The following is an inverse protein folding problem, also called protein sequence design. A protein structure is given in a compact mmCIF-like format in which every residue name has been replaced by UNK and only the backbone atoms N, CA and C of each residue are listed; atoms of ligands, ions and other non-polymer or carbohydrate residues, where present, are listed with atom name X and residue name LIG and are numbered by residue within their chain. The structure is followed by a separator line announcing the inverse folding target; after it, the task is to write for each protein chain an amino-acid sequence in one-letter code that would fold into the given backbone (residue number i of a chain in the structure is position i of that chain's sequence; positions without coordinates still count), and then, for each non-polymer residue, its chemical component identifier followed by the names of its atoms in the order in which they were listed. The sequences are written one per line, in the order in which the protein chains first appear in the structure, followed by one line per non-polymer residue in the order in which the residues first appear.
data_IF_866201893660
#
_entry.id   IF_866201893660
#
_cell.length_a   1.000
_cell.length_b   1.000
_cell.length_c   1.000
_cell.angle_alpha   90.00
_cell.angle_beta   90.00
_cell.angle_gamma   90.00
#
_symmetry.space_group_name_H-M   'P 1'
#
loop_
_entity.id
_entity.type
_entity.pdbx_description
1 polymer ?
#
# COMPACT_ATOMS: atom_id res chain seq x y z
N UNK A 1 27.78 5.48 -3.46
CA UNK A 1 26.52 4.77 -3.73
C UNK A 1 25.33 5.24 -3.83
N UNK A 2 24.23 4.34 -4.64
CA UNK A 2 23.23 4.82 -4.79
C UNK A 2 21.74 4.31 -4.00
N UNK A 3 21.17 4.73 -3.62
CA UNK A 3 19.92 4.34 -2.99
C UNK A 3 18.60 4.59 -3.31
N UNK A 4 17.91 3.34 -3.74
CA UNK A 4 16.61 3.81 -4.38
C UNK A 4 15.43 3.08 -2.92
N UNK A 5 13.91 4.55 -3.22
CA UNK A 5 12.58 3.91 -2.08
C UNK A 5 11.87 2.88 -3.10
N UNK A 6 11.82 2.22 -2.71
CA UNK A 6 10.42 1.11 -3.12
C UNK A 6 9.76 1.41 -1.18
N UNK A 7 8.26 1.53 -2.05
CA UNK A 7 7.76 1.26 -0.75
C UNK A 7 6.12 -0.28 -1.54
N UNK A 8 6.31 -0.64 -0.66
CA UNK A 8 5.20 -2.02 -0.13
C UNK A 8 3.87 -1.52 -0.69
N UNK A 9 2.83 -2.20 -1.48
CA UNK A 9 1.21 -1.71 -1.81
C UNK A 9 1.06 -2.36 -0.53
N UNK A 10 -0.44 -2.85 -0.59
CA UNK A 10 -1.64 -3.60 0.21
C UNK A 10 -0.56 -4.93 0.33
N UNK A 11 -0.98 -5.58 1.53
CA UNK A 11 -0.84 -7.20 2.02
C UNK A 11 0.53 -6.97 3.21
N UNK A 12 1.16 -5.81 3.12
CA UNK A 12 2.08 -6.42 4.30
C UNK A 12 1.72 -5.11 5.82
N UNK A 13 0.43 -4.98 5.70
CA UNK A 13 0.15 -4.28 6.96
C UNK A 13 0.00 -5.15 8.40
N UNK A 14 0.40 -5.03 9.56
CA UNK A 14 0.14 -6.08 10.67
C UNK A 14 -0.20 -4.65 11.26
N UNK A 15 -1.68 -5.76 12.61
CA UNK A 15 -1.65 -5.44 13.78
C UNK A 15 -0.27 -4.99 14.53
N UNK A 16 -0.21 -3.34 15.45
CA UNK A 16 0.63 -2.54 16.29
C UNK A 16 2.23 -2.10 15.11
N UNK A 17 1.79 -2.27 13.98
CA UNK A 17 2.80 -2.00 13.02
C UNK A 17 3.50 -0.32 13.43
N UNK A 18 4.52 0.03 13.04
CA UNK A 18 5.07 1.36 13.70
C UNK A 18 5.10 1.52 14.90
N UNK A 19 4.72 0.74 15.81
CA UNK A 19 4.68 1.17 17.08
C UNK A 19 6.17 1.05 17.86
N UNK A 20 6.96 0.83 17.74
CA UNK A 20 8.35 0.73 18.16
C UNK A 20 9.17 2.30 17.57
N UNK A 21 8.88 2.27 16.42
CA UNK A 21 9.14 3.68 15.28
C UNK A 21 8.94 4.76 16.25
N UNK A 22 7.05 4.58 17.02
CA UNK A 22 6.66 5.99 17.06
C UNK A 22 7.37 6.53 18.29
N UNK A 23 7.31 5.58 19.24
CA UNK A 23 7.40 5.48 20.88
C UNK A 23 9.90 6.61 20.47
N UNK A 24 10.25 5.97 19.81
CA UNK A 24 11.33 6.81 19.07
C UNK A 24 11.29 8.21 17.78
N UNK A 25 10.35 8.36 17.37
CA UNK A 25 9.86 9.21 16.29
C UNK A 25 8.47 9.79 16.50
N UNK A 26 8.11 10.81 17.58
CA UNK A 26 6.72 11.49 16.93
C UNK A 26 6.23 11.72 15.81
N UNK A 27 7.38 11.91 14.68
CA UNK A 27 6.90 12.74 13.31
C UNK A 27 5.89 11.15 12.73
N UNK A 28 6.02 10.08 13.68
CA UNK A 28 5.26 8.59 12.77
C UNK A 28 3.88 9.11 12.98
N UNK A 29 3.58 9.33 14.80
CA UNK A 29 2.33 9.41 15.00
C UNK A 29 1.38 10.58 14.72
N UNK A 30 2.62 12.15 14.11
CA UNK A 30 2.13 12.93 13.50
C UNK A 30 1.67 12.94 12.27
N UNK A 31 2.74 12.20 11.59
CA UNK A 31 1.95 11.77 10.02
C UNK A 31 1.00 10.58 10.03
N UNK A 32 0.73 9.68 10.96
CA UNK A 32 -1.25 9.31 11.04
C UNK A 32 -2.02 10.14 11.55
N UNK A 33 -2.07 10.92 12.30
CA UNK A 33 -2.76 12.19 12.94
C UNK A 33 -3.12 13.02 11.66
N UNK A 34 -2.05 13.58 10.49
CA UNK A 34 -2.55 14.05 9.16
C UNK A 34 -3.39 13.44 8.39
N UNK A 35 -2.99 12.31 7.74
CA UNK A 35 -3.84 11.45 7.77
C UNK A 35 -5.23 11.18 8.40
N UNK A 36 -4.99 10.88 9.59
CA UNK A 36 -6.66 10.73 9.85
C UNK A 36 -7.42 11.87 9.70
N UNK A 37 -6.79 12.80 10.05
CA UNK A 37 -7.63 14.33 9.88
C UNK A 37 -8.12 14.60 8.60
N UNK A 38 -7.53 13.86 7.72
CA UNK A 38 -7.73 14.55 6.14
C UNK A 38 -9.06 13.44 5.60
N UNK A 39 -9.02 12.11 6.33
CA UNK A 39 -9.96 11.02 6.03
C UNK A 39 -11.41 11.03 7.50
N UNK A 40 -11.16 11.92 8.38
CA UNK A 40 -12.14 12.17 9.43
C UNK A 40 -11.96 10.77 10.34
N UNK A 41 -11.13 9.87 10.36
CA UNK A 41 -11.19 8.55 10.71
C UNK A 41 -10.06 8.37 11.59
N UNK A 42 -9.87 7.72 12.48
CA UNK A 42 -8.30 7.80 13.61
C UNK A 42 -7.58 6.14 12.87
N UNK A 43 -6.89 6.29 11.88
CA UNK A 43 -5.91 5.44 11.16
C UNK A 43 -5.18 4.83 12.21
N UNK A 44 -4.66 5.67 13.11
CA UNK A 44 -3.94 4.67 14.19
C UNK A 44 -4.23 4.25 15.09
N UNK A 45 -5.56 4.26 15.52
CA UNK A 45 -6.14 3.14 16.22
C UNK A 45 -6.60 1.90 15.54
N UNK A 46 -6.43 2.51 14.05
CA UNK A 46 -6.99 1.00 13.53
C UNK A 46 -5.63 0.52 13.42
N UNK A 47 -4.59 0.60 13.32
CA UNK A 47 -3.60 -0.38 12.85
C UNK A 47 -2.69 -0.54 14.29
N UNK A 48 -3.45 -0.01 15.44
CA UNK A 48 -2.74 -0.18 16.95
C UNK A 48 -3.72 -1.47 17.73
N UNK A 49 -5.13 -1.47 17.63
CA UNK A 49 -6.06 -2.14 18.08
C UNK A 49 -7.14 -1.91 17.29
N UNK A 50 -7.09 -2.47 16.03
CA UNK A 50 -7.85 -2.56 15.66
C UNK A 50 -8.65 -3.82 14.85
N UNK A 51 -9.26 -4.24 14.99
CA UNK A 51 -9.90 -5.91 14.73
C UNK A 51 -9.35 -6.22 13.06
N UNK A 52 -8.78 -7.08 13.08
CA UNK A 52 -8.02 -7.96 11.93
C UNK A 52 -8.95 -7.64 10.51
N UNK A 53 -9.90 -7.47 10.28
CA UNK A 53 -11.26 -7.39 9.57
C UNK A 53 -11.09 -5.92 9.39
N UNK A 54 -10.66 -5.23 10.08
CA UNK A 54 -11.15 -4.04 9.84
C UNK A 54 -9.31 -3.13 9.15
N UNK A 55 -8.86 -3.98 9.62
CA UNK A 55 -7.21 -3.91 8.96
C UNK A 55 -6.80 -3.94 7.93
N UNK A 56 -7.63 -5.34 7.41
CA UNK A 56 -7.34 -5.87 6.28
C UNK A 56 -9.09 -5.05 5.01
N UNK A 57 -9.11 -4.82 5.96
CA UNK A 57 -10.20 -3.64 5.13
C UNK A 57 -9.94 -2.84 4.02
N UNK A 58 -10.03 -2.68 2.46
CA UNK A 58 -8.91 -2.46 1.84
C UNK A 58 -9.09 -0.95 1.76
N UNK A 59 -10.55 -0.25 2.45
CA UNK A 59 -10.85 1.51 2.47
C UNK A 59 -10.03 1.72 3.57
N UNK A 60 -9.37 0.84 4.79
CA UNK A 60 -8.80 0.99 5.40
C UNK A 60 -7.11 0.86 5.09
N UNK A 61 -7.07 -0.23 5.17
CA UNK A 61 -5.76 -0.72 4.38
C UNK A 61 -5.14 0.22 3.54
N UNK A 62 -5.40 0.79 2.68
CA UNK A 62 -5.05 1.68 1.38
C UNK A 62 -4.25 2.68 2.56
N UNK A 63 -5.13 3.61 2.69
CA UNK A 63 -4.20 4.89 3.34
C UNK A 63 -3.62 4.67 4.42
N UNK A 64 -3.89 3.17 5.13
CA UNK A 64 -2.90 2.59 6.56
C UNK A 64 -1.26 3.06 5.88
N UNK A 65 -1.17 2.00 4.82
CA UNK A 65 -0.31 1.81 4.16
C UNK A 65 1.14 2.45 3.20
N UNK A 66 -0.24 3.92 3.08
CA UNK A 66 0.43 5.11 2.57
C UNK A 66 1.05 6.04 3.62
N UNK A 67 0.24 5.83 4.95
CA UNK A 67 1.27 6.90 6.01
C UNK A 67 1.96 6.33 6.84
N UNK A 68 1.93 4.71 6.89
CA UNK A 68 3.32 4.10 7.28
C UNK A 68 4.64 4.19 6.12
N UNK A 69 4.31 4.44 4.97
CA UNK A 69 5.35 4.84 3.67
C UNK A 69 5.93 6.03 4.04
N UNK A 70 4.92 6.83 4.23
CA UNK A 70 5.34 8.18 4.26
C UNK A 70 5.78 8.62 5.71
N UNK A 71 5.99 8.19 6.76
CA UNK A 71 5.69 8.31 8.30
C UNK A 71 7.42 7.67 8.06
N UNK A 72 7.48 6.72 7.63
CA UNK A 72 9.10 5.55 7.32
C UNK A 72 9.90 6.81 6.45
N UNK A 73 9.53 7.76 5.66
CA UNK A 73 10.28 8.31 4.83
C UNK A 73 11.05 9.78 5.61
N UNK A 74 9.68 10.35 6.34
CA UNK A 74 10.08 11.34 7.30
C UNK A 74 10.80 11.05 7.97
N UNK A 75 11.05 10.03 9.05
CA UNK A 75 11.81 9.53 9.57
C UNK A 75 13.25 9.20 9.45
N UNK A 76 13.51 8.76 8.20
CA UNK A 76 14.56 8.43 7.29
C UNK A 76 15.24 9.65 6.79
N UNK A 77 14.66 10.82 6.50
CA UNK A 77 15.18 12.30 6.34
C UNK A 77 15.48 13.00 7.21
N UNK A 78 14.45 12.89 8.80
CA UNK A 78 15.18 13.54 9.92
C UNK A 78 16.48 12.63 10.43
N UNK A 79 16.66 11.31 10.10
CA UNK A 79 18.18 10.83 10.53
C UNK A 79 19.25 11.12 9.46
N UNK A 80 19.24 12.47 8.71
CA UNK A 80 20.00 12.34 7.73
C UNK A 80 20.17 11.58 6.68
N UNK A 81 19.43 10.76 6.65
CA UNK A 81 19.23 10.21 5.42
C UNK A 81 20.00 10.03 4.03
N UNK A 82 20.83 9.31 3.67
CA UNK A 82 21.00 9.51 1.73
C UNK A 82 19.84 9.93 1.29
N UNK A 83 20.08 10.61 0.01
CA UNK A 83 19.28 10.91 -0.98
C UNK A 83 18.70 9.91 -1.68
N UNK A 84 17.38 9.58 -2.10
CA UNK A 84 17.12 8.52 -3.05
C UNK A 84 17.10 8.96 -4.49
N UNK A 85 18.14 8.04 -5.06
CA UNK A 85 18.11 8.38 -6.44
C UNK A 85 16.96 7.81 -7.42
N UNK A 86 16.20 7.31 -6.65
CA UNK A 86 14.90 6.65 -7.29
C UNK A 86 14.07 5.93 -6.90
N UNK A 87 12.74 6.08 -6.97
CA UNK A 87 11.65 5.85 -6.38
C UNK A 87 10.65 4.75 -7.05
N UNK A 88 10.04 4.27 -6.41
CA UNK A 88 9.21 3.54 -6.73
C UNK A 88 8.09 2.69 -6.02
N UNK A 89 7.05 2.52 -6.21
CA UNK A 89 6.01 1.82 -5.32
C UNK A 89 4.93 0.48 -6.14
N UNK A 90 4.77 -0.41 -5.49
CA UNK A 90 4.15 -1.77 -5.68
C UNK A 90 2.74 -1.47 -5.83
N UNK A 91 2.13 -1.03 -6.83
CA UNK A 91 0.23 -1.14 -7.11
C UNK A 91 0.05 0.50 -5.86
N UNK A 92 -0.24 -0.01 -4.25
CA UNK A 92 -0.82 1.43 -3.44
C UNK A 92 0.56 2.09 -3.42
N UNK A 93 1.76 0.90 -3.39
CA UNK A 93 3.25 2.23 -2.65
C UNK A 93 3.54 3.19 -3.92
N UNK A 94 2.81 3.34 -5.07
CA UNK A 94 2.92 4.16 -5.99
C UNK A 94 2.75 4.99 -5.54
N UNK A 95 1.59 5.33 -4.47
CA UNK A 95 1.09 7.02 -4.26
C UNK A 95 2.29 7.42 -3.13
N UNK A 96 2.83 6.43 -2.20
CA UNK A 96 3.96 6.38 -1.21
C UNK A 96 4.94 7.12 -2.13
N UNK A 97 5.21 6.69 -3.49
CA UNK A 97 6.19 7.26 -4.48
C UNK A 97 5.95 8.50 -4.58
N UNK A 98 5.19 8.84 -5.17
CA UNK A 98 4.56 9.87 -5.65
C UNK A 98 4.67 11.34 -4.90
N UNK A 99 4.35 11.17 -3.58
CA UNK A 99 4.79 11.24 -1.94
C UNK A 99 6.15 11.98 -1.98
N UNK A 100 6.89 10.86 -2.01
CA UNK A 100 8.23 10.89 -1.40
C UNK A 100 8.84 11.52 -2.76
N UNK A 101 8.46 11.82 -4.24
CA UNK A 101 9.16 12.28 -5.22
C UNK A 101 8.43 14.25 -5.08
N UNK A 102 8.09 14.40 -4.50
CA UNK A 102 7.33 15.29 -4.06
C UNK A 102 6.13 16.02 -5.22
N UNK A 103 6.22 14.90 -5.62
CA UNK A 103 4.67 15.07 -6.93
C UNK A 103 3.40 15.24 -6.42
N UNK A 104 2.84 15.02 -5.49
CA UNK A 104 1.93 14.64 -4.68
C UNK A 104 2.11 15.23 -3.21
N UNK A 105 1.13 16.43 -2.58
CA UNK A 105 0.87 16.54 -1.49
C UNK A 105 0.32 15.72 -0.64
N UNK A 106 0.79 15.47 0.83
CA UNK A 106 0.72 14.13 1.31
C UNK A 106 -1.10 14.31 1.69
N UNK A 107 -1.63 14.94 2.13
CA UNK A 107 -2.82 15.59 2.80
C UNK A 107 -3.64 15.01 1.10
N UNK A 108 -3.05 15.13 0.18
CA UNK A 108 -3.76 15.08 -0.90
C UNK A 108 -4.12 13.80 -1.67
N UNK A 109 -2.84 13.12 -1.42
CA UNK A 109 -2.79 11.54 -1.49
C UNK A 109 -3.09 10.87 -1.17
N UNK A 110 -3.45 11.34 0.43
CA UNK A 110 -4.19 10.62 1.65
C UNK A 110 -5.47 10.41 1.20
N UNK A 111 -6.10 11.52 0.81
CA UNK A 111 -7.41 11.73 0.23
C UNK A 111 -8.32 11.16 -1.29
N UNK A 112 -7.12 11.19 -1.69
CA UNK A 112 -6.98 10.47 -3.41
C UNK A 112 -7.15 8.92 -3.24
N UNK A 113 -6.31 8.31 -2.36
CA UNK A 113 -6.05 6.65 -1.87
C UNK A 113 -6.93 6.64 -1.05
N UNK A 114 -8.28 7.20 -0.14
CA UNK A 114 -8.86 7.07 0.56
C UNK A 114 -10.21 6.83 -0.79
N UNK A 115 -10.30 7.86 -1.65
CA UNK A 115 -11.28 7.72 -2.63
C UNK A 115 -11.14 6.21 -3.86
N UNK A 116 -9.78 6.00 -4.36
CA UNK A 116 -9.64 5.09 -4.54
C UNK A 116 -9.48 3.74 -4.10
N UNK A 117 -9.73 3.14 -2.43
CA UNK A 117 -10.27 2.54 -1.45
C UNK A 117 -11.60 2.39 -1.49
N UNK A 118 -12.13 3.26 -1.81
CA UNK A 118 -14.02 3.19 -1.71
C UNK A 118 -14.36 2.95 -2.76
N UNK A 119 -13.54 3.10 -4.41
CA UNK A 119 -14.14 2.94 -5.50
C UNK A 119 -13.32 1.24 -5.74
N UNK A 120 -12.60 0.86 -5.54
CA UNK A 120 -12.01 -0.59 -5.25
C UNK A 120 -13.22 -1.10 -5.16
N UNK A 121 -13.23 -1.06 -3.53
CA UNK A 121 -14.82 -1.99 -2.55
C UNK A 121 -15.88 -2.04 -3.02
N UNK A 122 -16.46 -0.84 -3.90
CA UNK A 122 -17.69 -0.53 -4.23
C UNK A 122 -17.65 -1.17 -5.93
N UNK A 123 -16.98 -1.63 -6.30
CA UNK A 123 -16.46 -1.94 -7.82
C UNK A 123 -17.13 -3.16 -8.17
N UNK A 124 -16.86 -4.53 -6.76
CA UNK A 124 -16.60 -6.00 -7.25
C UNK A 124 -17.73 -6.64 -5.79
N UNK A 125 -19.11 -7.19 -5.81
CA UNK A 125 -19.58 -7.36 -4.47
C UNK A 125 -18.89 -8.10 -3.77
N UNK A 126 -19.12 -7.97 -2.41
CA UNK A 126 -18.42 -9.01 -1.80
C UNK A 126 -18.36 -10.47 -1.49
N UNK A 127 -17.36 -11.54 -2.04
CA UNK A 127 -17.42 -12.37 -2.47
C UNK A 127 -17.58 -13.18 -3.82
N UNK A 128 -17.56 -12.37 -4.70
CA UNK A 128 -17.17 -12.06 -6.54
C UNK A 128 -15.88 -11.71 -6.60
N UNK A 129 -15.46 -12.56 -7.23
CA UNK A 129 -13.81 -12.20 -8.03
C UNK A 129 -13.10 -12.97 -6.95
N UNK A 130 -11.52 -13.27 -7.22
CA UNK A 130 -10.57 -14.19 -6.08
C UNK A 130 -8.88 -13.40 -6.74
N UNK A 131 -8.27 -13.86 -6.08
CA UNK A 131 -6.60 -13.62 -6.77
C UNK A 131 -5.74 -15.13 -6.08
N UNK A 132 -5.24 -15.36 -6.49
CA UNK A 132 -4.17 -16.31 -6.27
C UNK A 132 -2.41 -15.72 -6.62
N UNK A 133 -1.69 -16.38 -6.28
CA UNK A 133 -0.41 -16.43 -6.70
C UNK A 133 0.11 -17.56 -6.87
N UNK A 134 0.65 -17.38 -7.90
CA UNK A 134 1.11 -18.73 -8.96
C UNK A 134 2.79 -18.60 -9.07
N UNK A 135 3.14 -19.83 -8.04
CA UNK A 135 4.49 -20.24 -8.18
C UNK A 135 4.95 -20.91 -9.22
N UNK A 136 5.97 -20.72 -10.30
CA UNK A 136 6.81 -22.02 -10.95
C UNK A 136 6.40 -21.72 -12.31
N UNK A 137 5.80 -21.00 -12.71
CA UNK A 137 5.72 -21.27 -14.10
C UNK A 137 5.85 -19.66 -14.64
N UNK A 138 6.31 -19.73 -16.19
CA UNK A 138 6.55 -18.44 -16.84
C UNK A 138 6.03 -17.66 -16.90
N UNK A 139 5.60 -16.10 -17.41
CA UNK A 139 4.56 -15.12 -17.88
C UNK A 139 3.85 -15.87 -18.52
N UNK A 140 4.12 -15.90 -19.67
CA UNK A 140 3.64 -16.84 -21.29
C UNK A 140 2.77 -17.96 -20.87
N UNK A 141 2.91 -18.69 -20.02
CA UNK A 141 2.39 -19.82 -19.66
C UNK A 141 1.26 -19.52 -18.45
N UNK A 142 1.61 -18.43 -17.94
CA UNK A 142 0.50 -18.17 -17.11
C UNK A 142 -0.67 -17.23 -17.90
N UNK A 143 -0.26 -16.30 -18.76
CA UNK A 143 -1.00 -15.34 -19.89
C UNK A 143 -2.16 -16.91 -20.43
N UNK A 144 -1.45 -17.94 -20.83
CA UNK A 144 -2.25 -18.83 -21.77
C UNK A 144 -3.49 -19.41 -20.96
N UNK A 145 -2.22 -19.73 -19.11
CA UNK A 145 -3.54 -20.43 -18.54
C UNK A 145 -4.98 -19.34 -18.18
N UNK A 146 -4.50 -17.86 -17.83
CA UNK A 146 -5.65 -17.20 -17.56
C UNK A 146 -6.43 -17.57 -18.54
N UNK A 147 -6.05 -17.49 -20.30
CA UNK A 147 -6.72 -16.91 -21.35
C UNK A 147 -8.10 -18.81 -21.05
N UNK A 148 -7.38 -19.86 -21.14
CA UNK A 148 -7.97 -20.96 -21.31
C UNK A 148 -9.15 -21.09 -20.07
N UNK A 149 -8.94 -20.40 -19.04
CA UNK A 149 -9.41 -20.59 -17.54
C UNK A 149 -10.61 -20.01 -17.75
N UNK A 150 -10.60 -18.72 -18.28
CA UNK A 150 -11.68 -17.80 -18.18
C UNK A 150 -12.78 -18.43 -18.63
N UNK A 151 -12.91 -19.18 -19.68
CA UNK A 151 -14.39 -19.76 -20.03
C UNK A 151 -15.68 -19.10 -19.92
N UNK A 152 -15.82 -17.75 -20.51
CA UNK A 152 -16.77 -17.01 -20.86
C UNK A 152 -16.63 -15.58 -19.57
N UNK A 153 -15.99 -16.10 -18.62
CA UNK A 153 -15.31 -14.84 -17.18
C UNK A 153 -14.33 -14.49 -17.24
N UNK A 154 -13.82 -13.85 -16.34
CA UNK A 154 -12.57 -12.40 -16.67
C UNK A 154 -11.67 -12.82 -15.69
N UNK A 155 -10.23 -13.90 -16.32
CA UNK A 155 -9.52 -14.27 -15.97
C UNK A 155 -8.22 -13.60 -15.85
N UNK A 156 -6.94 -12.77 -15.39
CA UNK A 156 -6.29 -11.83 -15.99
C UNK A 156 -4.73 -12.12 -15.08
N UNK A 157 -3.58 -12.27 -15.35
CA UNK A 157 -2.25 -11.93 -15.42
C UNK A 157 -2.30 -10.60 -14.81
N UNK A 158 -2.37 -10.32 -13.50
CA UNK A 158 -2.59 -9.25 -13.17
C UNK A 158 -1.12 -8.48 -12.55
N UNK A 159 -0.31 -8.84 -11.83
CA UNK A 159 1.21 -9.01 -11.35
C UNK A 159 1.80 -9.86 -11.57
N UNK A 160 3.08 -9.32 -12.41
CA UNK A 160 4.95 -10.11 -13.14
C UNK A 160 5.34 -9.25 -11.74
N UNK A 161 5.70 -10.07 -10.39
CA UNK A 161 6.47 -9.42 -9.32
C UNK A 161 7.42 -9.85 -9.13
N UNK A 162 8.13 -11.17 -9.62
CA UNK A 162 9.34 -11.06 -9.85
C UNK A 162 9.74 -12.85 -11.08
N UNK A 163 10.89 -13.37 -11.81
CA UNK A 163 10.67 -14.14 -12.56
C UNK A 163 10.47 -15.50 -11.41
N UNK A 164 9.57 -16.24 -12.36
CA UNK A 164 8.59 -17.54 -11.23
C UNK A 164 7.83 -17.26 -10.30
N UNK A 165 7.80 -16.15 -9.56
CA UNK A 165 7.07 -15.64 -8.52
C UNK A 165 6.33 -15.97 -7.61
#
# INVERSE_FOLDING_TARGET
MSIAGLFPGQGSQSLGMLAELSESFSIVSATFQEASDALGRDLWQIAQEGPEAALNNTENTQPLMLAAGVACLRVWQKQDGAALAALAGHSLGEYSALVAADVLAFTDAVKLVGERARLMQSAVPAGEGAMAAILGLDDAQIVAACETAAQGDVVEAVNFNSPGQ
#
